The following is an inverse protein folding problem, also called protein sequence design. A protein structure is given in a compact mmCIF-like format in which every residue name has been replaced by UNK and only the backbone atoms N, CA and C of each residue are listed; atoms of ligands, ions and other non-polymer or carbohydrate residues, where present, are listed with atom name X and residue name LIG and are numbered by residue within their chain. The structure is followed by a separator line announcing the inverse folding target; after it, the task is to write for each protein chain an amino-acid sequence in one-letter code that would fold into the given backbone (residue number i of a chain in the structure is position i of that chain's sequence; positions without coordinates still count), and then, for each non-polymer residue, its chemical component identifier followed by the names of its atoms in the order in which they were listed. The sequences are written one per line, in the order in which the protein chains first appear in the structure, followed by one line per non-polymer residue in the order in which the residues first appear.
data_IF_389651865314
#
_entry.id   IF_389651865314
#
_cell.length_a   1.000
_cell.length_b   1.000
_cell.length_c   1.000
_cell.angle_alpha   90.00
_cell.angle_beta   90.00
_cell.angle_gamma   90.00
#
_symmetry.space_group_name_H-M   'P 1'
#
loop_
_entity.id
_entity.type
_entity.pdbx_description
1 polymer ?
#
# COMPACT_ATOMS: atom_id res chain seq x y z
N UNK A 1 2.99 21.28 -29.26
CA UNK A 1 3.81 19.68 -29.64
C UNK A 1 2.34 20.01 -31.08
N UNK A 2 1.24 19.96 -30.26
CA UNK A 2 -0.17 20.11 -30.89
C UNK A 2 0.50 21.27 -32.33
N UNK A 3 1.03 22.16 -31.85
CA UNK A 3 1.46 23.39 -32.77
C UNK A 3 2.25 22.52 -33.88
N UNK A 4 3.00 21.80 -34.26
CA UNK A 4 4.15 20.82 -34.79
C UNK A 4 3.04 20.03 -35.85
N UNK A 5 2.19 19.54 -35.33
CA UNK A 5 0.85 18.77 -36.42
C UNK A 5 -0.13 19.81 -37.24
N UNK A 6 -0.02 20.82 -36.50
CA UNK A 6 -0.72 21.93 -37.07
C UNK A 6 -0.54 22.58 -38.25
N UNK A 7 1.15 22.98 -37.64
CA UNK A 7 2.19 23.46 -39.09
C UNK A 7 2.72 22.34 -40.04
N UNK A 8 2.50 21.23 -39.59
CA UNK A 8 2.85 20.13 -41.00
C UNK A 8 1.48 19.80 -41.49
N UNK A 9 0.17 20.17 -41.05
CA UNK A 9 -1.22 20.09 -42.10
C UNK A 9 -1.35 21.13 -43.39
N UNK A 10 -0.49 22.27 -42.55
CA UNK A 10 -0.79 23.88 -43.03
C UNK A 10 0.63 23.73 -44.57
N UNK A 11 1.66 23.11 -44.04
CA UNK A 11 3.00 23.07 -45.38
C UNK A 11 2.53 22.25 -46.41
N UNK A 12 1.78 20.80 -45.51
CA UNK A 12 1.38 20.05 -46.53
C UNK A 12 0.18 20.27 -47.83
N UNK A 13 -0.69 21.29 -47.41
CA UNK A 13 -1.99 22.10 -47.29
C UNK A 13 -1.29 23.02 -48.76
N UNK A 14 -0.30 23.84 -48.69
CA UNK A 14 0.65 24.46 -49.45
C UNK A 14 1.47 23.80 -50.46
N UNK A 15 1.55 22.16 -50.49
CA UNK A 15 2.39 21.71 -51.03
C UNK A 15 3.86 21.17 -51.07
N UNK A 16 4.25 21.89 -50.19
CA UNK A 16 5.48 21.88 -49.25
C UNK A 16 5.55 21.08 -48.29
N UNK A 17 6.08 19.28 -49.35
CA UNK A 17 5.70 17.83 -48.40
C UNK A 17 7.18 17.78 -47.39
N UNK A 18 8.30 18.50 -47.94
CA UNK A 18 9.37 18.05 -47.39
C UNK A 18 9.69 18.61 -45.73
N UNK A 19 8.73 20.00 -46.06
CA UNK A 19 8.48 20.94 -44.94
C UNK A 19 7.70 20.09 -44.07
N UNK A 20 6.01 19.45 -44.99
CA UNK A 20 5.73 18.74 -43.45
C UNK A 20 5.95 17.70 -43.16
N UNK A 21 6.59 16.47 -43.81
CA UNK A 21 6.75 15.74 -43.30
C UNK A 21 8.24 16.10 -41.69
N UNK A 22 9.44 17.32 -42.07
CA UNK A 22 9.94 17.70 -41.01
C UNK A 22 9.20 18.12 -39.77
N UNK A 23 8.07 18.25 -40.38
CA UNK A 23 7.36 19.21 -38.78
C UNK A 23 6.55 17.60 -38.16
N UNK A 24 6.42 17.01 -38.65
CA UNK A 24 5.59 16.08 -38.72
C UNK A 24 6.33 15.01 -37.42
N UNK A 25 8.07 14.48 -38.17
CA UNK A 25 9.14 14.11 -37.37
C UNK A 25 9.17 14.37 -36.16
N UNK A 26 9.37 15.77 -35.94
CA UNK A 26 9.43 16.68 -34.86
C UNK A 26 8.14 16.78 -33.47
N UNK A 27 6.72 16.30 -34.46
CA UNK A 27 5.52 16.13 -33.67
C UNK A 27 5.62 15.26 -32.96
N UNK A 28 6.15 14.02 -33.98
CA UNK A 28 6.12 12.86 -32.76
C UNK A 28 7.44 12.74 -32.15
N UNK A 29 8.54 13.37 -32.18
CA UNK A 29 9.86 13.01 -31.38
C UNK A 29 9.20 13.60 -29.91
N UNK A 30 8.61 14.80 -29.88
CA UNK A 30 8.33 15.68 -28.88
C UNK A 30 6.77 14.61 -28.14
N UNK A 31 6.26 13.96 -28.87
CA UNK A 31 5.17 13.36 -28.07
C UNK A 31 5.42 12.45 -27.49
N UNK A 32 6.65 11.46 -28.21
CA UNK A 32 7.21 10.54 -27.50
C UNK A 32 8.05 10.71 -25.98
N UNK A 33 8.37 11.94 -26.27
CA UNK A 33 9.39 12.71 -24.99
C UNK A 33 8.09 12.87 -24.14
N UNK A 34 6.83 13.32 -24.03
CA UNK A 34 5.70 13.71 -23.47
C UNK A 34 5.52 12.62 -22.79
N UNK A 35 5.04 11.40 -23.59
CA UNK A 35 4.33 10.13 -23.11
C UNK A 35 5.53 9.48 -22.03
N UNK A 36 6.49 9.51 -22.84
CA UNK A 36 7.54 8.24 -21.71
C UNK A 36 7.96 9.34 -20.59
N UNK A 37 7.84 10.70 -20.38
CA UNK A 37 8.49 11.17 -18.68
C UNK A 37 6.91 10.96 -18.36
N UNK A 38 5.31 11.28 -18.71
CA UNK A 38 4.30 10.88 -18.22
C UNK A 38 4.05 9.21 -17.63
N UNK A 39 4.42 8.59 -18.24
CA UNK A 39 4.93 6.91 -17.94
C UNK A 39 5.54 6.69 -16.83
N UNK A 40 7.08 7.48 -17.19
CA UNK A 40 7.89 7.66 -15.41
C UNK A 40 7.07 8.33 -14.38
N UNK A 41 6.53 9.31 -14.46
CA UNK A 41 6.19 9.97 -13.81
C UNK A 41 4.84 9.51 -13.28
N UNK A 42 4.05 8.74 -13.68
CA UNK A 42 3.06 7.77 -13.39
C UNK A 42 3.79 6.56 -12.45
N UNK A 43 4.66 5.93 -13.02
CA UNK A 43 5.36 4.86 -12.44
C UNK A 43 5.70 5.21 -10.87
N UNK A 44 6.56 6.66 -10.92
CA UNK A 44 6.98 6.83 -10.03
C UNK A 44 5.70 7.65 -9.11
N UNK A 45 4.66 7.98 -9.22
CA UNK A 45 3.53 8.44 -8.08
C UNK A 45 2.94 7.11 -7.58
N UNK A 46 3.17 6.04 -8.90
CA UNK A 46 2.58 4.75 -8.02
C UNK A 46 3.35 4.03 -6.91
N UNK A 47 5.25 4.01 -7.31
CA UNK A 47 6.08 3.58 -6.16
C UNK A 47 5.77 4.61 -5.16
N UNK A 48 5.81 5.84 -5.05
CA UNK A 48 5.37 6.72 -3.97
C UNK A 48 4.73 6.27 -3.00
N UNK A 49 3.01 6.28 -4.05
CA UNK A 49 2.04 5.99 -3.14
C UNK A 49 1.92 4.26 -2.74
N UNK A 50 2.69 3.75 -3.17
CA UNK A 50 2.79 2.30 -2.24
C UNK A 50 4.10 2.30 -1.59
N UNK A 51 4.80 3.33 -0.85
CA UNK A 51 5.34 4.28 0.09
C UNK A 51 4.16 4.88 1.16
N UNK A 52 3.71 5.54 0.58
CA UNK A 52 3.05 6.61 1.37
C UNK A 52 1.61 6.69 1.72
N UNK A 53 0.53 5.94 0.52
CA UNK A 53 -0.31 5.16 0.72
C UNK A 53 -0.12 3.82 1.19
N UNK A 54 0.46 3.01 1.92
CA UNK A 54 0.09 2.27 2.90
C UNK A 54 -0.79 2.78 3.48
N UNK A 55 -2.38 2.68 3.47
CA UNK A 55 -2.90 2.68 4.74
C UNK A 55 -3.14 2.01 5.04
N UNK A 56 -1.78 2.12 6.56
CA UNK A 56 -1.60 1.58 7.53
C UNK A 56 -2.97 1.08 8.24
N UNK A 57 -3.05 0.11 8.08
CA UNK A 57 -4.78 -0.95 8.25
C UNK A 57 -4.29 -1.24 10.08
N UNK A 58 -5.26 -0.07 11.18
CA UNK A 58 -5.01 -0.68 11.87
C UNK A 58 -6.44 -0.71 12.95
N UNK A 59 -6.23 -1.83 13.58
CA UNK A 59 -6.80 -3.13 14.08
C UNK A 59 -6.37 -2.05 16.21
N UNK A 60 -7.77 -1.37 16.31
CA UNK A 60 -7.96 -1.13 17.54
C UNK A 60 -8.62 -1.99 18.74
N UNK A 61 -7.59 -2.56 19.53
CA UNK A 61 -8.51 -3.79 20.58
C UNK A 61 -8.18 -3.00 21.88
N UNK A 62 -7.75 -1.80 22.34
CA UNK A 62 -7.70 -1.50 23.76
C UNK A 62 -8.79 -1.75 24.46
N UNK A 63 -9.98 -1.03 23.63
CA UNK A 63 -11.98 -0.94 24.34
C UNK A 63 -12.42 -2.53 24.51
N UNK A 64 -11.31 -3.66 23.76
CA UNK A 64 -11.89 -5.13 24.60
C UNK A 64 -11.54 -5.68 25.07
N UNK A 65 -12.20 -6.58 25.92
CA UNK A 65 -11.63 -7.48 26.80
C UNK A 65 -11.04 -8.64 25.83
N UNK A 66 -10.46 -8.57 26.69
CA UNK A 66 -9.24 -9.98 26.26
C UNK A 66 -9.71 -11.34 25.42
N UNK A 67 -10.78 -11.59 25.51
CA UNK A 67 -11.08 -12.85 24.83
C UNK A 67 -11.74 -11.78 23.32
N UNK A 68 -12.57 -11.08 23.45
CA UNK A 68 -12.65 -10.80 22.17
C UNK A 68 -11.79 -9.82 21.42
N UNK A 69 -10.97 -9.03 22.27
CA UNK A 69 -9.85 -8.58 21.47
C UNK A 69 -8.89 -9.66 20.53
N UNK A 70 -8.70 -11.21 21.10
CA UNK A 70 -8.25 -12.11 20.59
C UNK A 70 -8.64 -12.35 19.17
N UNK A 71 -10.02 -12.69 19.81
CA UNK A 71 -11.17 -13.05 18.34
C UNK A 71 -11.03 -12.14 16.94
N UNK A 72 -11.03 -10.75 17.39
CA UNK A 72 -10.87 -9.78 16.23
C UNK A 72 -10.00 -9.77 16.15
N UNK A 73 -8.47 -9.56 16.47
CA UNK A 73 -7.31 -10.26 16.03
C UNK A 73 -7.10 -11.15 15.01
N UNK A 74 -7.44 -12.48 15.17
CA UNK A 74 -7.48 -13.56 15.08
C UNK A 74 -8.41 -13.54 13.41
N UNK A 75 -9.54 -13.02 13.52
CA UNK A 75 -10.48 -12.36 11.99
C UNK A 75 -9.43 -11.80 11.13
N UNK A 76 -8.54 -10.98 11.53
CA UNK A 76 -7.60 -9.57 10.60
C UNK A 76 -6.99 -10.70 10.30
N UNK A 77 -6.15 -10.92 10.99
CA UNK A 77 -4.88 -12.18 10.57
C UNK A 77 -5.45 -12.85 9.42
N UNK A 78 -6.85 -13.95 10.08
CA UNK A 78 -7.01 -14.97 8.66
C UNK A 78 -7.27 -14.17 7.73
N UNK A 79 -7.98 -13.44 7.41
CA UNK A 79 -8.61 -12.59 6.60
C UNK A 79 -7.76 -11.75 5.81
N UNK A 80 -6.10 -11.43 5.76
CA UNK A 80 -5.72 -10.54 5.68
C UNK A 80 -4.36 -10.94 4.82
N UNK A 81 -4.01 -12.06 5.77
CA UNK A 81 -2.91 -12.67 5.40
C UNK A 81 -2.21 -13.21 4.03
N UNK A 82 -1.39 -12.75 3.68
CA UNK A 82 -1.17 -13.11 1.91
C UNK A 82 -2.02 -12.43 0.77
N UNK A 83 -2.22 -11.10 1.06
CA UNK A 83 -3.02 -10.34 0.41
C UNK A 83 -1.89 -9.29 -0.06
N UNK A 84 -0.98 -9.38 -1.42
CA UNK A 84 -0.36 -8.53 -1.18
C UNK A 84 -0.56 -6.58 -1.33
N UNK A 85 -1.85 -6.89 -0.71
CA UNK A 85 -1.95 -4.87 -0.80
C UNK A 85 -1.97 -4.65 1.06
N UNK A 86 -2.28 -5.79 1.42
CA UNK A 86 -1.70 -5.43 3.02
C UNK A 86 -0.88 -5.87 3.93
N UNK A 87 0.18 -5.39 3.68
CA UNK A 87 1.82 -5.21 4.70
C UNK A 87 1.82 -5.54 5.39
N UNK A 88 1.19 -4.76 6.65
CA UNK A 88 1.37 -4.53 8.02
C UNK A 88 0.08 -4.27 8.59
N UNK A 89 -0.09 -5.07 9.46
CA UNK A 89 -1.12 -4.11 10.28
C UNK A 89 -0.54 -3.83 11.77
N UNK A 90 -1.38 -3.01 12.38
CA UNK A 90 -1.17 -1.43 13.26
C UNK A 90 -2.17 -2.30 14.20
N UNK A 91 -1.54 -2.82 15.59
CA UNK A 91 -2.41 -3.63 16.40
C UNK A 91 -2.21 -2.47 17.83
N UNK A 92 -3.13 -1.76 18.39
CA UNK A 92 -3.49 -0.87 19.64
C UNK A 92 -4.00 -1.90 20.69
N UNK A 93 -2.95 -2.06 21.24
CA UNK A 93 -3.32 -3.24 22.81
C UNK A 93 -3.65 -2.48 23.57
N UNK A 94 -3.30 -1.66 24.31
CA UNK A 94 -2.94 -0.30 25.09
C UNK A 94 -2.93 1.10 25.04
N UNK A 95 -3.29 1.92 25.18
CA UNK A 95 -2.99 2.92 25.65
C UNK A 95 -2.77 3.86 26.79
N UNK A 96 -2.68 5.13 26.99
CA UNK A 96 -1.84 6.00 28.05
C UNK A 96 -2.71 5.64 29.56
N UNK A 97 -4.75 5.20 29.24
CA UNK A 97 -5.21 5.10 29.71
C UNK A 97 -5.70 3.78 30.54
N UNK A 98 -5.69 3.89 31.91
CA UNK A 98 -5.88 2.50 32.90
C UNK A 98 -6.47 1.20 32.06
N UNK A 99 -5.76 0.49 31.82
CA UNK A 99 -5.81 -0.76 31.23
C UNK A 99 -6.93 -1.63 32.56
N UNK A 100 -8.07 -1.92 31.61
CA UNK A 100 -9.52 -2.55 32.21
C UNK A 100 -9.22 -3.84 32.53
N UNK A 101 -8.08 -4.65 31.73
CA UNK A 101 -8.24 -5.96 31.36
C UNK A 101 -6.97 -6.83 32.50
N UNK A 102 -5.76 -5.16 32.96
CA UNK A 102 -5.03 -5.69 34.13
C UNK A 102 -3.92 -6.53 33.30
N UNK A 103 -3.50 -6.13 32.39
CA UNK A 103 -2.53 -6.89 31.20
C UNK A 103 -2.85 -7.99 30.89
N UNK A 104 -4.43 -8.89 31.25
CA UNK A 104 -4.83 -9.91 30.35
C UNK A 104 -4.37 -9.83 28.72
N UNK A 105 -5.15 -8.78 28.20
CA UNK A 105 -5.32 -8.77 26.72
C UNK A 105 -4.17 -8.71 25.89
N UNK A 106 -2.81 -8.35 26.51
CA UNK A 106 -1.82 -7.93 26.34
C UNK A 106 -0.80 -9.56 26.70
N UNK A 107 -1.28 -10.00 27.31
CA UNK A 107 -0.38 -11.31 27.67
C UNK A 107 -0.90 -12.51 26.76
N UNK A 108 -2.15 -12.33 26.22
CA UNK A 108 -3.16 -13.23 25.59
C UNK A 108 -2.58 -12.91 24.07
N UNK A 109 -2.48 -11.83 23.57
CA UNK A 109 -2.28 -11.76 22.46
C UNK A 109 -0.79 -11.96 22.37
N UNK A 110 0.25 -11.55 22.77
CA UNK A 110 1.70 -12.05 22.75
C UNK A 110 1.67 -13.41 22.60
N UNK A 111 0.91 -13.94 23.67
CA UNK A 111 0.88 -15.60 23.66
C UNK A 111 0.23 -16.36 22.12
N UNK A 112 -0.36 -15.55 21.42
CA UNK A 112 -1.09 -15.63 20.51
C UNK A 112 0.33 -15.69 19.42
N UNK A 113 0.92 -14.65 19.36
CA UNK A 113 1.96 -14.53 18.20
C UNK A 113 2.88 -15.56 18.59
N UNK A 114 3.14 -15.64 19.59
CA UNK A 114 4.24 -16.61 19.77
C UNK A 114 3.96 -17.91 19.31
N UNK A 115 2.98 -18.68 19.87
CA UNK A 115 2.04 -19.71 19.16
C UNK A 115 2.16 -19.66 18.00
N UNK A 116 2.05 -19.32 17.25
CA UNK A 116 1.37 -19.17 15.65
C UNK A 116 2.58 -18.63 15.01
N UNK A 117 4.14 -18.42 15.82
CA UNK A 117 5.09 -18.22 15.34
C UNK A 117 4.99 -17.05 14.07
N UNK A 118 4.23 -16.10 14.72
CA UNK A 118 3.96 -14.44 13.71
C UNK A 118 5.22 -13.59 14.32
N UNK A 119 5.71 -13.13 14.05
CA UNK A 119 6.71 -12.03 14.08
C UNK A 119 5.70 -10.30 14.00
N UNK A 120 6.49 -9.53 14.92
CA UNK A 120 5.95 -8.05 15.33
C UNK A 120 7.33 -7.76 16.08
N UNK A 121 6.79 -6.37 15.79
CA UNK A 121 7.36 -4.95 16.01
C UNK A 121 6.79 -4.04 16.94
N UNK A 122 7.04 -3.46 18.09
CA UNK A 122 7.16 -2.54 18.95
C UNK A 122 6.76 -1.46 17.66
N UNK A 123 5.53 -0.71 17.81
CA UNK A 123 5.34 0.72 17.10
C UNK A 123 5.92 2.04 17.34
N UNK A 124 6.30 3.23 16.89
CA UNK A 124 6.22 4.51 17.76
C UNK A 124 5.54 4.39 19.12
N UNK A 125 4.63 4.41 19.29
CA UNK A 125 3.29 4.58 20.20
C UNK A 125 3.45 3.47 21.27
N UNK A 126 3.46 3.22 22.75
CA UNK A 126 3.72 2.74 23.61
C UNK A 126 2.27 1.76 23.60
N UNK A 127 2.19 0.44 23.54
CA UNK A 127 1.23 -0.49 23.56
C UNK A 127 0.44 -0.99 22.06
N UNK A 128 1.49 0.00 21.34
CA UNK A 128 1.20 -0.91 19.64
C UNK A 128 2.10 -1.60 19.01
N UNK A 129 1.44 -2.91 18.47
CA UNK A 129 2.59 -3.60 17.70
C UNK A 129 2.36 -3.45 16.25
N UNK A 130 3.48 -3.95 15.10
CA UNK A 130 3.00 -3.76 13.79
C UNK A 130 3.81 -5.23 13.54
N UNK A 131 2.22 -5.97 12.72
CA UNK A 131 2.41 -7.76 12.36
C UNK A 131 2.72 -7.66 10.78
N UNK A 132 3.46 -7.98 10.42
CA UNK A 132 3.90 -8.20 8.87
C UNK A 132 3.14 -9.14 8.66
N UNK A 133 1.80 -8.91 7.68
CA UNK A 133 0.87 -10.07 7.03
C UNK A 133 0.79 -10.58 6.03
N UNK A 134 2.08 -9.78 4.94
CA UNK A 134 2.87 -10.40 4.19
C UNK A 134 3.68 -11.93 4.23
N UNK A 135 4.66 -11.73 4.96
CA UNK A 135 5.12 -12.79 5.45
C UNK A 135 4.06 -14.43 5.94
N UNK A 136 2.99 -14.02 6.64
CA UNK A 136 2.21 -14.92 7.05
C UNK A 136 1.67 -15.94 6.26
N UNK A 137 1.99 -16.82 6.18
CA UNK A 137 0.99 -18.06 5.67
C UNK A 137 -0.10 -18.49 5.99
N UNK A 138 -1.35 -17.78 5.52
CA UNK A 138 -2.76 -18.11 5.70
C UNK A 138 -3.40 -19.49 6.27
N UNK A 139 -2.66 -20.37 5.81
CA UNK A 139 -2.92 -22.10 5.52
C UNK A 139 -1.81 -22.99 6.78
N UNK A 140 -0.76 -22.20 7.70
CA UNK A 140 -0.51 -22.63 8.59
C UNK A 140 -0.84 -22.04 9.51
N UNK A 141 -1.99 -20.92 10.04
CA UNK A 141 -2.22 -20.88 10.91
C UNK A 141 -3.46 -21.40 11.77
N UNK A 142 -3.44 -21.75 13.10
CA UNK A 142 -4.20 -22.53 13.73
C UNK A 142 -5.53 -22.39 13.60
N UNK A 143 -5.82 -21.20 13.41
CA UNK A 143 -7.34 -20.63 13.67
C UNK A 143 -8.31 -20.19 12.18
N UNK A 144 -6.90 -19.90 11.37
CA UNK A 144 -7.78 -20.51 9.54
C UNK A 144 -8.40 -21.85 9.64
N UNK A 145 -9.73 -21.82 9.87
CA UNK A 145 -10.81 -23.12 9.59
C UNK A 145 -11.84 -22.34 8.85
#
# INVERSE_FOLDING_TARGET
MKEYYKAAVDAYAMGDYDRANKLMDKGHFFHQKAQKADEESTQKIFEINNVQTQDELSLDVHEFDAKPAIRLLKYHISQLSGISSFRNLKVIIETNEKDTTKGARKRLIMKLLEKESIAWTEAGDAGTILIPLDTINPKSLSFSK
#
